data_IF_973835426698
#
_entry.id   IF_973835426698
#
_cell.length_a   1.000
_cell.length_b   1.000
_cell.length_c   1.000
_cell.angle_alpha   90.00
_cell.angle_beta   90.00
_cell.angle_gamma   90.00
#
_symmetry.space_group_name_H-M   'P 1'
#
loop_
_entity.id
_entity.type
_entity.pdbx_description
1 polymer ?
#
# COMPACT_ATOMS: atom_id res chain seq x y z
N UNK A 1 -0.62 1.67 -18.75
CA UNK A 1 -1.61 2.54 -19.44
C UNK A 1 -2.80 3.32 -18.57
N UNK A 2 -2.99 4.45 -18.54
CA UNK A 2 -4.12 4.98 -18.13
C UNK A 2 -5.67 5.04 -19.26
N UNK A 3 -6.64 4.20 -18.24
CA UNK A 3 -8.08 4.61 -18.77
C UNK A 3 -8.78 5.75 -17.86
N UNK A 4 -9.39 7.06 -18.44
CA UNK A 4 -10.10 7.46 -17.25
C UNK A 4 -11.66 8.24 -18.51
N UNK A 5 -12.20 9.28 -17.63
CA UNK A 5 -13.44 9.19 -18.46
C UNK A 5 -13.18 10.73 -19.36
N UNK A 6 -13.98 11.16 -20.34
CA UNK A 6 -13.43 11.63 -21.35
C UNK A 6 -13.23 13.01 -20.77
N UNK A 7 -13.92 13.81 -19.81
CA UNK A 7 -14.14 14.83 -18.90
C UNK A 7 -12.90 15.11 -18.04
N UNK A 8 -12.23 13.84 -16.97
CA UNK A 8 -11.38 14.23 -16.70
C UNK A 8 -9.81 13.96 -17.08
N UNK A 9 -9.59 13.73 -18.63
CA UNK A 9 -8.65 13.49 -19.49
C UNK A 9 -7.26 14.54 -19.04
N UNK A 10 -7.76 15.86 -18.55
CA UNK A 10 -6.67 16.72 -18.06
C UNK A 10 -6.27 17.17 -16.87
N UNK A 11 -6.95 16.34 -16.08
CA UNK A 11 -7.03 15.91 -14.46
C UNK A 11 -6.13 14.85 -14.25
N UNK A 12 -6.67 13.76 -14.88
CA UNK A 12 -5.84 12.44 -15.07
C UNK A 12 -3.72 12.65 -15.84
N UNK A 13 -4.20 13.37 -16.84
CA UNK A 13 -2.41 13.50 -17.15
C UNK A 13 -1.83 13.95 -15.94
N UNK A 14 -2.05 14.95 -15.45
CA UNK A 14 -1.04 15.47 -14.34
C UNK A 14 -1.08 13.91 -13.36
N UNK A 15 -1.98 13.50 -12.83
CA UNK A 15 -2.45 12.46 -11.43
C UNK A 15 -1.67 10.98 -11.76
N UNK A 16 -2.37 10.73 -13.01
CA UNK A 16 -1.60 8.87 -13.09
C UNK A 16 -0.46 8.89 -13.31
N UNK A 17 0.61 9.83 -14.03
CA UNK A 17 1.89 9.77 -14.42
C UNK A 17 2.44 9.29 -12.84
N UNK A 18 2.35 9.76 -11.64
CA UNK A 18 2.89 9.64 -10.36
C UNK A 18 2.70 7.94 -10.81
N UNK A 19 2.13 7.09 -10.56
CA UNK A 19 1.78 5.27 -10.50
C UNK A 19 3.44 4.86 -11.00
N UNK A 20 4.52 5.45 -12.11
CA UNK A 20 5.39 5.36 -12.15
C UNK A 20 6.55 5.32 -11.60
N UNK A 21 6.35 6.58 -10.78
CA UNK A 21 7.38 6.55 -9.38
C UNK A 21 6.83 5.61 -8.34
N UNK A 22 5.95 5.43 -7.83
CA UNK A 22 5.48 4.05 -6.91
C UNK A 22 5.72 2.81 -7.56
N UNK A 23 5.48 2.23 -8.73
CA UNK A 23 5.66 1.15 -9.13
C UNK A 23 7.79 1.25 -9.26
N UNK A 24 8.73 1.67 -9.66
CA UNK A 24 9.83 2.31 -9.45
C UNK A 24 10.32 1.97 -7.86
N UNK A 25 9.75 2.42 -6.78
CA UNK A 25 9.44 2.34 -5.34
C UNK A 25 9.08 1.02 -4.83
N UNK A 26 8.35 0.32 -5.29
CA UNK A 26 8.20 -1.31 -5.02
C UNK A 26 8.90 -2.22 -5.76
N UNK A 27 8.86 -1.82 -6.81
CA UNK A 27 10.64 -2.81 -7.37
C UNK A 27 11.90 -2.30 -6.82
N UNK A 28 12.22 -1.64 -6.44
CA UNK A 28 13.21 -0.88 -4.91
C UNK A 28 13.40 -2.27 -4.02
N UNK A 29 12.04 -1.92 -3.52
CA UNK A 29 12.05 -2.45 -2.28
C UNK A 29 11.79 -3.89 -1.74
N UNK A 30 10.93 -4.39 -2.59
CA UNK A 30 9.67 -5.20 -2.31
C UNK A 30 9.90 -6.70 -3.60
N UNK A 31 10.83 -5.87 -4.90
CA UNK A 31 11.37 -6.93 -5.88
C UNK A 31 10.33 -6.54 -7.29
N UNK A 32 10.87 -7.20 -8.01
CA UNK A 32 10.09 -7.12 -9.68
C UNK A 32 8.61 -6.81 -9.55
N UNK A 33 8.23 -6.33 -10.63
CA UNK A 33 6.69 -6.46 -10.60
C UNK A 33 6.26 -7.64 -11.66
N UNK A 34 5.55 -8.38 -10.83
CA UNK A 34 5.42 -10.13 -11.47
C UNK A 34 3.99 -10.15 -12.44
N UNK A 35 3.91 -8.74 -12.79
CA UNK A 35 2.48 -8.67 -14.11
C UNK A 35 3.04 -8.21 -15.47
N UNK A 36 4.34 -8.38 -15.48
CA UNK A 36 4.78 -7.53 -16.47
C UNK A 36 4.21 -7.51 -17.92
N UNK A 37 3.86 -9.37 -18.37
CA UNK A 37 3.03 -9.40 -19.44
C UNK A 37 1.79 -8.80 -19.78
N UNK A 38 0.66 -8.85 -18.01
CA UNK A 38 0.19 -8.54 -18.26
C UNK A 38 -0.17 -6.62 -18.47
N UNK A 39 0.69 -5.82 -17.66
CA UNK A 39 0.75 -4.50 -17.62
C UNK A 39 -0.14 -3.95 -17.17
N UNK A 40 0.37 -3.16 -16.38
CA UNK A 40 -0.27 -1.98 -15.25
C UNK A 40 -0.81 -1.27 -15.84
N UNK A 41 -2.39 -1.03 -15.17
CA UNK A 41 -3.38 -0.41 -15.95
C UNK A 41 -3.97 0.68 -14.39
N UNK A 42 -3.72 1.70 -14.58
CA UNK A 42 -4.96 2.69 -13.43
C UNK A 42 -6.05 2.93 -14.33
N UNK A 43 -7.23 2.81 -13.66
CA UNK A 43 -8.11 2.71 -14.25
C UNK A 43 -9.33 3.68 -13.09
N UNK A 44 -9.71 4.89 -14.11
CA UNK A 44 -10.75 5.67 -12.89
C UNK A 44 -11.98 4.92 -12.85
N UNK A 45 -12.59 4.82 -11.48
CA UNK A 45 -13.77 4.25 -11.41
C UNK A 45 -14.60 5.47 -10.21
N UNK A 46 -16.01 5.25 -10.57
CA UNK A 46 -17.18 6.09 -9.31
C UNK A 46 -16.70 5.75 -8.04
N UNK A 47 -16.18 4.70 -7.34
CA UNK A 47 -15.45 4.40 -6.22
C UNK A 47 -14.08 4.78 -5.91
N UNK A 48 -13.70 4.47 -4.08
CA UNK A 48 -12.74 4.95 -3.89
C UNK A 48 -11.05 4.45 -4.59
N UNK A 49 -11.07 3.12 -4.68
CA UNK A 49 -10.44 2.23 -5.12
C UNK A 49 -10.14 0.96 -5.07
N UNK A 50 -9.93 0.22 -5.57
CA UNK A 50 -9.68 -0.82 -5.14
C UNK A 50 -8.55 -1.92 -6.17
N UNK A 51 -7.81 -2.77 -5.87
CA UNK A 51 -6.07 -3.83 -5.99
C UNK A 51 -6.66 -4.43 -7.11
N UNK A 52 -7.62 -4.91 -8.30
CA UNK A 52 -7.53 -5.36 -9.12
C UNK A 52 -6.35 -5.63 -10.14
N UNK A 53 -5.49 -6.90 -9.82
CA UNK A 53 -4.31 -7.28 -9.97
C UNK A 53 -4.34 -6.53 -12.01
N UNK A 54 -3.13 -6.16 -12.31
CA UNK A 54 -2.83 -5.29 -13.33
C UNK A 54 -3.87 -4.43 -13.92
N UNK A 55 -5.05 -3.82 -13.53
CA UNK A 55 -6.14 -3.00 -13.62
C UNK A 55 -6.69 -2.33 -12.37
N UNK A 56 -5.55 -1.74 -11.85
CA UNK A 56 -5.55 -0.88 -10.54
C UNK A 56 -6.71 0.07 -10.67
N UNK A 57 -7.82 0.10 -9.67
CA UNK A 57 -8.79 0.99 -9.54
C UNK A 57 -8.35 2.49 -8.94
N UNK A 58 -8.48 3.81 -9.59
CA UNK A 58 -8.67 5.47 -9.00
C UNK A 58 -9.80 5.98 -8.94
N UNK A 59 -10.55 6.00 -7.81
CA UNK A 59 -11.97 6.97 -7.58
C UNK A 59 -11.53 8.13 -6.64
N UNK A 60 -10.68 8.94 -6.53
CA UNK A 60 -10.35 9.62 -5.11
C UNK A 60 -10.64 11.30 -5.57
N UNK A 61 -10.93 11.48 -7.03
CA UNK A 61 -11.36 12.69 -7.57
C UNK A 61 -10.21 13.95 -8.51
N UNK A 62 -8.79 12.82 -8.43
CA UNK A 62 -7.92 13.50 -8.56
C UNK A 62 -7.37 14.71 -7.67
N UNK A 63 -8.20 14.40 -6.69
CA UNK A 63 -7.31 15.34 -5.16
C UNK A 63 -6.56 14.75 -3.85
N UNK A 64 -5.54 15.25 -3.96
CA UNK A 64 -4.27 14.86 -3.11
C UNK A 64 -5.03 15.05 -1.68
N UNK A 65 -6.09 16.25 -1.76
CA UNK A 65 -6.23 17.05 -0.45
C UNK A 65 -7.72 16.25 0.01
N UNK A 66 -8.62 15.69 -0.52
CA UNK A 66 -9.57 14.92 -0.28
C UNK A 66 -9.80 13.44 0.70
N UNK A 67 -8.67 13.12 0.67
CA UNK A 67 -8.70 12.08 1.83
C UNK A 67 -8.80 12.79 2.73
N UNK A 68 -9.44 11.24 3.57
CA UNK A 68 -8.87 11.49 5.50
C UNK A 68 -8.08 11.46 6.38
N UNK A 69 -6.90 10.92 5.26
CA UNK A 69 -5.33 11.14 5.83
C UNK A 69 -4.99 12.31 5.18
N UNK A 70 -5.69 13.89 4.76
CA UNK A 70 -5.28 14.72 4.05
C UNK A 70 -4.94 16.12 5.17
N UNK A 71 -5.52 16.18 6.51
CA UNK A 71 -5.37 17.00 7.69
C UNK A 71 -4.23 16.88 8.19
N UNK A 72 -3.47 18.20 7.67
CA UNK A 72 -1.95 18.54 8.95
C UNK A 72 -0.67 17.67 8.22
N UNK A 73 -0.46 17.05 7.44
CA UNK A 73 0.35 16.20 6.35
C UNK A 73 1.30 17.06 5.71
N UNK A 74 2.42 17.41 5.76
CA UNK A 74 3.24 18.09 4.84
C UNK A 74 3.38 17.77 3.38
N UNK A 75 3.26 16.06 3.34
CA UNK A 75 3.42 15.63 2.39
C UNK A 75 2.15 15.35 1.20
N UNK A 76 1.04 15.97 1.57
CA UNK A 76 0.31 16.24 0.92
C UNK A 76 0.53 17.15 -0.38
N UNK A 77 -0.10 17.15 -1.23
CA UNK A 77 0.24 17.67 -2.35
C UNK A 77 1.94 17.30 -3.39
N UNK A 78 2.12 16.54 -2.99
CA UNK A 78 3.35 15.78 -3.51
C UNK A 78 2.80 14.28 -4.22
N UNK A 79 2.32 13.52 -3.62
CA UNK A 79 1.50 12.28 -4.33
C UNK A 79 0.23 11.78 -3.83
N UNK A 80 -0.80 11.05 -4.57
CA UNK A 80 -1.60 10.62 -3.95
C UNK A 80 -1.18 9.39 -3.34
N UNK A 81 -2.13 8.89 -2.22
CA UNK A 81 -1.93 8.14 -1.16
C UNK A 81 -2.85 6.89 -1.77
N UNK A 82 -3.76 6.97 -2.36
CA UNK A 82 -4.76 5.83 -2.82
C UNK A 82 -3.42 5.32 -4.02
N UNK A 83 -3.01 6.03 -5.12
CA UNK A 83 -2.23 5.38 -6.17
C UNK A 83 -1.18 3.90 -5.34
N UNK A 84 -0.60 5.43 -4.17
CA UNK A 84 0.90 4.20 -3.30
C UNK A 84 -0.36 2.56 -2.98
N UNK A 85 -1.23 3.60 -2.02
CA UNK A 85 -2.09 1.97 -1.72
C UNK A 85 -2.71 1.39 -2.41
N UNK A 86 -3.27 1.51 -3.58
CA UNK A 86 -3.89 0.42 -4.37
C UNK A 86 -2.41 -0.27 -5.72
N UNK A 87 -1.78 0.67 -6.15
CA UNK A 87 -0.52 0.20 -6.61
C UNK A 87 0.43 -0.78 -5.90
N UNK A 88 0.37 -0.79 -4.56
CA UNK A 88 1.22 -1.34 -3.62
C UNK A 88 0.70 -3.02 -3.57
N UNK A 89 -0.44 -3.34 -3.80
CA UNK A 89 -1.19 -4.53 -3.82
C UNK A 89 -0.83 -5.42 -4.45
N UNK A 90 -0.38 -5.07 -6.15
CA UNK A 90 0.32 -5.19 -6.94
C UNK A 90 1.53 -6.57 -6.53
N UNK A 91 1.87 -6.30 -5.10
CA UNK A 91 3.00 -6.95 -4.28
C UNK A 91 2.27 -7.77 -3.32
N UNK A 92 1.42 -6.87 -2.09
CA UNK A 92 0.73 -7.45 -1.23
C UNK A 92 -0.70 -7.62 -1.84
N UNK A 93 -1.04 -8.66 -1.94
CA UNK A 93 -2.87 -9.33 -2.38
C UNK A 93 -2.45 -9.61 -3.68
N UNK A 94 -2.07 -9.34 -4.35
CA UNK A 94 -1.79 -9.52 -6.14
C UNK A 94 -0.62 -10.63 -6.05
N UNK A 95 0.53 -10.59 -5.69
CA UNK A 95 1.58 -11.82 -5.73
C UNK A 95 1.77 -12.26 -4.74
N UNK A 96 2.09 -11.28 -3.69
CA UNK A 96 1.53 -12.99 -2.01
C UNK A 96 0.37 -12.47 -1.87
N UNK A 97 -0.72 -13.63 -1.51
CA UNK A 97 -1.92 -13.88 -1.58
C UNK A 97 -1.72 -14.22 -0.20
N UNK A 98 -2.62 -13.69 0.77
CA UNK A 98 -2.99 -14.54 2.44
C UNK A 98 -3.97 -16.07 1.84
N UNK A 99 -3.41 -17.24 2.65
CA UNK A 99 -3.98 -18.27 2.11
C UNK A 99 -5.69 -18.66 2.63
N UNK A 100 -5.83 -17.75 3.73
CA UNK A 100 -7.23 -17.65 4.18
C UNK A 100 -7.30 -15.96 4.37
N UNK A 101 -9.02 -15.66 4.21
CA UNK A 101 -9.02 -14.55 4.60
C UNK A 101 -8.88 -13.25 6.13
N UNK A 102 -8.93 -14.42 7.20
CA UNK A 102 -8.55 -14.51 8.12
C UNK A 102 -6.87 -13.95 8.80
N UNK A 103 -5.72 -14.00 7.49
CA UNK A 103 -4.97 -13.10 7.38
C UNK A 103 -4.49 -12.02 6.75
N UNK A 104 -5.86 -11.31 6.32
CA UNK A 104 -5.85 -10.40 5.72
C UNK A 104 -4.85 -9.22 5.85
N UNK A 105 -4.26 -8.97 6.90
CA UNK A 105 -3.54 -8.05 7.24
C UNK A 105 -2.13 -8.06 6.78
N UNK A 106 -1.73 -9.57 6.34
CA UNK A 106 -0.55 -9.19 5.22
C UNK A 106 -0.84 -8.74 3.89
N UNK A 107 -1.94 -8.61 3.49
CA UNK A 107 -2.06 -7.47 2.42
C UNK A 107 -2.51 -6.13 2.98
N UNK A 108 -3.27 -5.89 3.90
CA UNK A 108 -3.12 -4.43 4.08
C UNK A 108 -2.34 -3.75 5.12
N UNK A 109 -2.04 -4.24 6.00
CA UNK A 109 -0.77 -4.55 7.33
C UNK A 109 0.34 -3.86 6.26
N UNK A 110 1.04 -5.16 5.78
CA UNK A 110 2.28 -4.64 5.12
C UNK A 110 1.91 -3.63 3.48
N UNK A 111 0.88 -3.47 3.02
CA UNK A 111 0.63 -2.17 2.21
C UNK A 111 0.88 -0.88 3.21
N UNK A 112 -0.30 -0.54 4.40
CA UNK A 112 -0.10 0.85 5.09
C UNK A 112 1.75 1.01 5.42
N UNK A 113 2.00 0.09 5.74
CA UNK A 113 3.55 -0.05 6.29
C UNK A 113 4.61 0.69 4.96
N UNK A 114 4.07 -0.11 4.12
CA UNK A 114 4.66 -0.09 2.94
C UNK A 114 4.82 2.06 2.57
N UNK A 115 3.44 2.45 2.63
CA UNK A 115 3.25 3.70 2.77
C UNK A 115 4.01 4.49 3.64
N UNK A 116 4.68 4.30 4.64
CA UNK A 116 5.57 4.79 5.30
C UNK A 116 7.08 5.07 4.58
N UNK A 117 7.40 3.44 4.01
CA UNK A 117 8.49 3.16 3.58
C UNK A 117 8.93 4.24 2.00
N UNK A 118 7.92 4.50 1.35
CA UNK A 118 7.65 5.28 -0.09
C UNK A 118 7.81 6.98 0.82
N UNK A 119 7.30 7.12 2.00
CA UNK A 119 7.91 8.13 2.23
C UNK A 119 9.04 8.81 2.74
N UNK A 120 9.64 7.37 3.27
CA UNK A 120 10.99 7.66 4.15
C UNK A 120 11.74 8.23 2.83
N UNK A 121 11.82 6.90 1.29
CA UNK A 121 12.56 7.01 0.38
C UNK A 121 11.86 8.65 -0.62
N UNK A 122 10.94 9.31 -0.47
CA UNK A 122 11.01 9.76 -1.01
C UNK A 122 11.08 11.21 -0.75
N UNK A 123 11.87 11.27 0.31
CA UNK A 123 11.87 12.46 1.66
C UNK A 123 13.15 12.01 2.05
N UNK A 124 14.10 10.84 1.79
CA UNK A 124 15.57 10.85 1.64
C UNK A 124 15.49 11.07 3.67
N UNK A 125 14.45 10.14 4.28
CA UNK A 125 13.99 10.51 5.75
C UNK A 125 13.03 9.50 6.73
N UNK A 126 13.96 9.06 7.52
CA UNK A 126 13.47 7.83 8.13
C UNK A 126 12.25 8.75 9.46
N UNK A 127 12.65 10.02 9.46
CA UNK A 127 11.56 10.49 10.62
C UNK A 127 10.48 11.04 9.50
N UNK A 128 10.36 10.90 8.53
CA UNK A 128 9.06 11.18 7.16
C UNK A 128 8.52 10.18 7.69
N UNK A 129 8.69 8.79 7.56
CA UNK A 129 8.58 7.08 7.46
C UNK A 129 7.64 7.06 8.97
N UNK A 130 8.51 7.57 10.02
CA UNK A 130 8.14 7.64 11.39
C UNK A 130 6.70 8.71 11.53
N UNK A 131 6.87 9.33 11.34
CA UNK A 131 5.74 10.75 11.10
C UNK A 131 4.51 10.32 10.52
N UNK A 132 4.29 9.50 9.28
CA UNK A 132 3.32 8.80 9.04
C UNK A 132 2.87 7.80 9.55
N UNK A 133 3.46 6.74 10.18
CA UNK A 133 3.41 5.73 11.15
C UNK A 133 2.53 6.13 12.56
N UNK A 134 2.56 7.42 13.17
CA UNK A 134 2.30 8.24 14.16
C UNK A 134 1.35 8.94 13.67
N UNK A 135 0.88 9.64 12.83
CA UNK A 135 -0.41 9.80 12.13
C UNK A 135 -1.20 8.96 12.25
N UNK A 136 -0.94 7.53 11.98
CA UNK A 136 -2.37 6.49 11.79
C UNK A 136 -2.83 5.15 13.10
N UNK A 137 -1.43 6.20 14.02
CA UNK A 137 -1.50 5.34 15.72
C UNK A 137 -2.85 5.44 16.68
N UNK A 138 -3.27 6.71 16.20
CA UNK A 138 -4.45 6.73 16.83
C UNK A 138 -6.25 6.21 16.51
N UNK A 139 -5.87 5.73 15.57
CA UNK A 139 -6.82 4.85 14.57
C UNK A 139 -6.78 3.16 15.13
N UNK A 140 -5.50 3.00 16.03
CA UNK A 140 -5.52 1.70 16.34
C UNK A 140 -6.45 1.20 17.37
N UNK A 141 -7.49 0.62 17.54
CA UNK A 141 -8.70 0.19 18.50
C UNK A 141 -8.57 -0.75 19.15
N UNK A 142 -7.25 -2.09 18.93
CA UNK A 142 -7.14 -2.76 19.91
C UNK A 142 -7.90 -3.94 20.61
N UNK A 143 -8.87 -3.68 20.21
CA UNK A 143 -10.31 -4.51 20.48
C UNK A 143 -9.95 -6.07 20.29
N UNK A 144 -9.56 -6.63 18.94
CA UNK A 144 -10.15 -7.90 18.64
C UNK A 144 -7.91 -8.44 18.32
N UNK A 145 -7.81 -9.22 17.90
CA UNK A 145 -6.89 -9.54 17.27
C UNK A 145 -6.75 -9.56 15.93
N UNK A 146 -5.68 -8.99 14.80
CA UNK A 146 -5.68 -8.68 13.11
C UNK A 146 -5.76 -10.30 12.61
N UNK A 147 -5.17 -11.14 13.50
CA UNK A 147 -5.10 -12.51 12.82
C UNK A 147 -6.67 -13.27 13.81
N UNK A 148 -7.79 -13.73 12.47
CA UNK A 148 -9.01 -14.34 13.37
C UNK A 148 -9.01 -16.01 13.30
N UNK A 149 -9.97 -16.57 13.33
CA UNK A 149 -9.98 -18.18 13.44
C UNK A 149 -10.04 -18.58 12.17
N UNK A 150 -8.96 -19.17 11.58
CA UNK A 150 -9.26 -19.77 10.32
C UNK A 150 -10.28 -20.99 10.03
N UNK A 151 -10.51 -20.73 8.87
CA UNK A 151 -11.84 -21.84 8.32
C UNK A 151 -13.08 -21.44 8.30
N UNK A 152 -13.29 -19.84 8.82
CA UNK A 152 -14.87 -19.50 9.15
C UNK A 152 -15.04 -18.53 8.08
N UNK A 153 -16.25 -18.50 7.40
CA UNK A 153 -16.76 -18.22 6.43
C UNK A 153 -17.29 -16.89 6.43
N UNK A 154 -16.15 -15.88 7.47
CA UNK A 154 -16.42 -14.28 7.77
C UNK A 154 -15.39 -13.27 7.82
N UNK A 155 -15.33 -12.30 7.07
CA UNK A 155 -14.70 -11.78 6.81
C UNK A 155 -13.45 -10.76 8.31
N UNK A 156 -12.18 -10.82 8.31
CA UNK A 156 -11.80 -10.56 9.67
C UNK A 156 -11.50 -8.48 9.68
N UNK A 157 -11.75 -8.07 8.34
CA UNK A 157 -11.47 -7.20 8.05
C UNK A 157 -12.11 -5.99 8.69
N UNK A 158 -11.30 -4.95 9.91
CA UNK A 158 -11.29 -4.16 9.96
C UNK A 158 -10.10 -3.02 10.43
N UNK A 159 -10.39 -2.12 10.75
CA UNK A 159 -9.32 -0.81 11.22
C UNK A 159 -7.78 -1.61 11.23
N UNK A 160 -7.71 -2.38 12.41
CA UNK A 160 -6.86 -3.08 13.46
C UNK A 160 -5.64 -3.30 12.04
N UNK A 161 -6.32 -4.39 11.11
CA UNK A 161 -5.55 -5.18 10.15
C UNK A 161 -5.12 -4.22 9.22
N UNK A 162 -5.65 -3.05 9.28
CA UNK A 162 -4.61 -2.02 8.39
C UNK A 162 -3.23 -0.98 9.53
N UNK A 163 -3.39 -0.69 10.40
CA UNK A 163 -2.83 0.24 11.32
C UNK A 163 -2.30 -0.50 12.15
N UNK A 164 -2.76 -1.66 12.84
CA UNK A 164 -2.11 -2.24 13.88
C UNK A 164 -0.82 -2.94 13.50
N UNK A 165 -1.20 -4.07 11.73
CA UNK A 165 -0.52 -4.54 11.09
C UNK A 165 0.59 -3.67 10.51
N UNK A 166 0.65 -2.50 10.12
CA UNK A 166 1.64 -1.86 10.13
C UNK A 166 2.76 -1.46 10.83
N UNK A 167 1.92 -1.55 12.04
CA UNK A 167 2.58 -1.14 13.32
C UNK A 167 3.60 -2.39 14.01
N UNK A 168 3.29 -3.54 13.22
CA UNK A 168 3.79 -5.15 13.60
C UNK A 168 4.79 -4.53 13.04
N UNK A 169 4.74 -4.82 11.79
CA UNK A 169 6.01 -4.65 10.54
C UNK A 169 7.24 -3.22 11.05
N UNK A 170 6.83 -2.19 11.54
CA UNK A 170 7.76 -1.67 12.05
C UNK A 170 8.21 -1.92 13.14
N UNK A 171 7.64 -2.60 14.17
CA UNK A 171 7.97 -3.02 15.11
C UNK A 171 8.93 -4.19 15.01
N UNK A 172 8.96 -5.20 14.11
CA UNK A 172 9.77 -5.85 13.17
C UNK A 172 11.22 -5.31 13.33
N UNK A 173 11.04 -4.53 12.37
CA UNK A 173 11.70 -3.44 11.76
C UNK A 173 13.18 -2.82 12.81
N UNK A 174 12.30 -2.35 13.58
CA UNK A 174 13.21 -2.06 15.10
C UNK A 174 13.84 -3.29 15.90
N UNK A 175 13.27 -4.40 15.53
CA UNK A 175 13.69 -5.28 16.72
C UNK A 175 15.27 -5.44 16.09
N UNK A 176 15.11 -5.55 14.51
CA UNK A 176 15.96 -6.67 13.69
C UNK A 176 16.97 -5.47 13.81
N UNK A 177 16.74 -4.25 14.04
CA UNK A 177 17.87 -2.65 13.92
C UNK A 177 18.77 -3.06 12.84
N UNK A 178 18.38 -3.74 11.61
CA UNK A 178 19.05 -3.12 10.49
C UNK A 178 17.93 -2.87 9.02
N UNK A 179 18.81 -2.27 8.42
CA UNK A 179 17.88 -1.87 6.98
C UNK A 179 18.00 -2.58 6.20
N UNK A 180 19.68 -2.90 5.77
CA UNK A 180 19.92 -3.81 4.94
C UNK A 180 19.64 -5.45 4.95
N UNK A 181 19.39 -5.86 6.20
CA UNK A 181 19.20 -6.76 6.28
C UNK A 181 17.53 -7.05 6.69
N UNK A 182 16.43 -6.36 6.90
CA UNK A 182 14.92 -5.58 6.59
C UNK A 182 14.62 -5.76 5.62
N UNK A 183 15.39 -5.30 4.70
CA UNK A 183 15.03 -5.43 3.18
C UNK A 183 15.35 -6.60 2.31
N UNK A 184 16.54 -6.88 2.78
CA UNK A 184 16.89 -8.02 2.54
C UNK A 184 15.45 -9.62 2.43
N UNK A 185 15.27 -9.47 4.10
CA UNK A 185 13.95 -10.13 4.38
C UNK A 185 12.93 -10.23 3.86
N UNK A 186 12.30 -8.72 3.95
CA UNK A 186 11.36 -8.80 2.84
C UNK A 186 11.09 -9.05 1.31
N UNK A 187 12.26 -9.10 0.60
CA UNK A 187 12.79 -9.62 -0.81
C UNK A 187 12.29 -10.89 -0.91
N UNK A 188 13.22 -11.65 0.09
CA UNK A 188 12.92 -12.93 0.15
C UNK A 188 11.47 -13.78 0.10
N UNK A 189 11.01 -12.57 1.51
CA UNK A 189 9.66 -12.97 1.58
C UNK A 189 8.44 -13.12 0.15
N UNK A 190 8.70 -11.68 -0.67
CA UNK A 190 8.35 -11.26 -1.26
C UNK A 190 8.29 -12.53 -2.56
N UNK A 191 9.62 -12.95 -3.17
CA UNK A 191 10.07 -13.46 -3.97
C UNK A 191 9.88 -14.77 -3.82
N UNK A 192 9.73 -15.68 -2.48
CA UNK A 192 9.50 -16.94 -2.23
C UNK A 192 7.78 -17.18 -1.90
N UNK A 193 7.50 -16.85 -2.07
CA UNK A 193 6.01 -16.65 -1.78
C UNK A 193 5.09 -15.86 -2.60
N UNK A 194 5.67 -15.57 -4.44
CA UNK A 194 5.45 -14.54 -5.40
C UNK A 194 4.23 -15.89 -5.77
N UNK A 195 3.10 -15.29 -6.49
CA UNK A 195 1.90 -16.63 -7.33
C UNK A 195 1.63 -17.77 -6.53
N UNK A 196 1.57 -17.69 -5.17
CA UNK A 196 1.42 -18.69 -4.25
C UNK A 196 -0.33 -18.00 -3.65
#
# INVERSE_FOLDING_TARGET
NHYVMDYNKELASNYFPQSKEVIRFYEKYFGDYQWYEDGYKLIEVPYLGMEHQSAVTYGNGFSIYNGVRSKGWPMYGVIDPLIIHETGHEWFGNSVTASDPTHIWIHEGLQVYSEAIFFEDKFDSYEVGIHYLNSIKNRIVNEIPIVGNENQNHWALHGDTYMKGAWVMHTLRSVINNDEMWFKIIKEFMSENAKG
#
